data_IF_940174733822
#
_entry.id   IF_940174733822
#
_cell.length_a   1.000
_cell.length_b   1.000
_cell.length_c   1.000
_cell.angle_alpha   90.00
_cell.angle_beta   90.00
_cell.angle_gamma   90.00
#
_symmetry.space_group_name_H-M   'P 1'
#
loop_
_entity.id
_entity.type
_entity.pdbx_description
1 polymer ?
#
# COMPACT_ATOMS: atom_id res chain seq x y z
N UNK A 1 12.27 7.25 -2.67
CA UNK A 1 12.30 5.33 -2.18
C UNK A 1 10.99 4.98 -2.75
N UNK A 2 11.15 3.40 -2.81
CA UNK A 2 10.17 2.74 -3.15
C UNK A 2 8.98 2.39 -2.17
N UNK A 3 9.02 2.98 -0.98
CA UNK A 3 7.93 3.16 -0.16
C UNK A 3 6.84 3.97 -0.53
N UNK A 4 7.48 5.10 -0.54
CA UNK A 4 6.99 6.29 -0.95
C UNK A 4 5.92 6.23 -1.82
N UNK A 5 6.34 5.20 -3.11
CA UNK A 5 5.49 5.13 -4.41
C UNK A 5 4.40 4.57 -3.60
N UNK A 6 4.82 3.13 -3.46
CA UNK A 6 3.79 2.49 -2.41
C UNK A 6 2.29 3.14 -1.89
N UNK A 7 2.67 4.09 -0.80
CA UNK A 7 2.15 5.19 0.22
C UNK A 7 1.43 5.72 -1.05
N UNK A 8 1.93 6.09 -1.81
CA UNK A 8 0.70 7.54 -2.70
C UNK A 8 0.21 6.33 -3.60
N UNK A 9 0.35 5.36 -3.67
CA UNK A 9 -0.33 4.75 -5.20
C UNK A 9 -1.65 4.20 -4.15
N UNK A 10 -1.41 3.39 -3.23
CA UNK A 10 -2.65 3.21 -2.35
C UNK A 10 -3.33 4.82 -1.84
N UNK A 11 -2.60 5.77 -1.24
CA UNK A 11 -3.31 7.00 -0.90
C UNK A 11 -4.42 7.35 -1.77
N UNK A 12 -4.16 7.32 -3.25
CA UNK A 12 -4.66 7.98 -4.18
C UNK A 12 -5.57 6.91 -4.36
N UNK A 13 -5.20 5.76 -4.70
CA UNK A 13 -6.44 4.56 -4.62
C UNK A 13 -7.47 4.47 -3.37
N UNK A 14 -7.23 5.57 -2.45
CA UNK A 14 -8.42 5.50 -1.51
C UNK A 14 -8.89 6.65 -1.51
N UNK A 15 -8.57 7.61 -2.19
CA UNK A 15 -8.94 8.66 -2.78
C UNK A 15 -9.74 8.96 -3.27
N UNK A 16 -9.44 8.17 -4.64
CA UNK A 16 -10.14 7.88 -6.03
C UNK A 16 -11.30 6.47 -5.69
N UNK A 17 -11.62 5.87 -4.16
CA UNK A 17 -12.73 5.19 -4.31
C UNK A 17 -12.58 3.77 -4.61
N UNK A 18 -11.08 3.54 -5.41
CA UNK A 18 -10.60 2.45 -6.05
C UNK A 18 -10.97 1.27 -4.69
N UNK A 19 -10.22 1.61 -3.43
CA UNK A 19 -10.27 1.52 -1.82
C UNK A 19 -11.25 1.53 -1.12
N UNK A 20 -12.97 0.87 -1.31
CA UNK A 20 -13.46 1.52 -0.54
C UNK A 20 -13.01 0.84 1.12
N UNK A 21 -13.93 2.18 2.03
CA UNK A 21 -13.19 1.82 3.09
C UNK A 21 -13.32 0.23 3.66
N UNK A 22 -12.74 -0.07 4.52
CA UNK A 22 -12.66 -1.23 5.01
C UNK A 22 -12.19 -2.35 3.87
N UNK A 23 -11.76 -2.25 3.26
CA UNK A 23 -11.04 -2.91 2.29
C UNK A 23 -9.43 -3.54 3.21
N UNK A 24 -9.88 -5.20 3.05
CA UNK A 24 -8.57 -5.57 3.54
C UNK A 24 -7.49 -5.49 2.76
N UNK A 25 -6.55 -5.01 3.27
CA UNK A 25 -4.75 -4.60 2.61
C UNK A 25 -4.08 -5.99 2.66
N UNK A 26 -3.52 -6.67 2.01
CA UNK A 26 -2.63 -7.73 2.31
C UNK A 26 -1.64 -7.17 1.60
N UNK A 27 -0.36 -7.86 2.93
CA UNK A 27 1.07 -7.54 2.54
C UNK A 27 1.55 -8.35 0.96
N UNK A 28 1.26 -9.46 0.91
CA UNK A 28 1.74 -10.24 -0.10
C UNK A 28 0.87 -10.10 -1.30
N UNK A 29 -0.33 -9.68 -1.52
CA UNK A 29 -0.22 -9.24 -2.90
C UNK A 29 -0.19 -7.75 -3.30
N UNK A 30 -0.20 -7.27 -2.21
CA UNK A 30 0.51 -6.15 -2.48
C UNK A 30 1.76 -5.84 -2.59
N UNK A 31 2.64 -6.80 -2.54
CA UNK A 31 4.31 -6.93 -2.69
C UNK A 31 4.40 -7.74 -3.85
N UNK A 32 3.61 -8.56 -4.59
CA UNK A 32 3.09 -9.15 -5.67
C UNK A 32 3.32 -8.18 -7.23
N UNK A 33 1.86 -7.22 -6.37
CA UNK A 33 1.51 -6.24 -7.33
C UNK A 33 2.55 -5.64 -7.92
N UNK A 34 3.03 -5.00 -6.72
CA UNK A 34 4.31 -3.61 -6.69
C UNK A 34 5.85 -5.15 -7.36
N UNK A 35 6.08 -5.68 -7.74
CA UNK A 35 7.19 -6.75 -7.23
C UNK A 35 8.39 -6.49 -6.50
N UNK A 36 7.83 -5.97 -5.31
CA UNK A 36 8.84 -5.35 -3.72
C UNK A 36 9.05 -6.95 -2.79
N UNK A 37 9.65 -6.51 -2.00
CA UNK A 37 9.90 -7.25 -0.87
C UNK A 37 8.69 -6.83 0.05
N UNK A 38 8.02 -8.08 0.84
CA UNK A 38 7.37 -7.59 1.76
C UNK A 38 7.68 -6.50 2.97
N UNK A 39 9.00 -6.61 3.41
CA UNK A 39 9.01 -5.62 4.21
C UNK A 39 9.11 -4.30 3.88
N UNK A 40 9.39 -3.90 2.76
CA UNK A 40 8.94 -2.49 2.33
C UNK A 40 7.92 -2.56 2.11
N UNK A 41 6.80 -3.02 1.65
CA UNK A 41 5.49 -3.01 1.55
C UNK A 41 4.59 -3.07 3.18
N UNK A 42 5.29 -3.83 4.22
CA UNK A 42 4.98 -3.47 5.64
C UNK A 42 5.58 -1.73 6.05
N UNK A 43 6.40 -1.59 6.04
CA UNK A 43 7.04 0.16 5.89
C UNK A 43 5.71 1.20 5.15
N UNK A 44 5.53 1.02 4.24
CA UNK A 44 4.67 1.70 3.67
C UNK A 44 3.27 1.64 4.34
N UNK A 45 2.82 0.11 4.78
CA UNK A 45 1.59 0.10 5.32
C UNK A 45 1.45 0.69 6.79
N UNK A 46 2.63 0.70 7.45
CA UNK A 46 2.87 1.42 9.08
C UNK A 46 2.23 2.61 8.66
N UNK A 47 3.10 3.56 7.42
CA UNK A 47 3.56 4.64 7.14
C UNK A 47 2.14 5.40 6.95
N UNK A 48 1.32 4.33 6.25
CA UNK A 48 0.24 5.14 6.01
C UNK A 48 -0.90 5.05 7.15
N UNK A 49 -0.86 4.23 8.54
CA UNK A 49 -1.24 4.37 9.60
C UNK A 49 -1.08 5.37 10.88
N UNK A 50 -0.28 6.27 10.23
CA UNK A 50 0.40 7.48 10.99
C UNK A 50 -0.07 8.59 10.47
#
# INVERSE_FOLDING_TARGET
MLTHKIVSAISDAIYHRRLPPGTKLNERDIAELFDVSRTVVRQALIRLSQ
#
